data_IF_210998000545
#
_entry.id   IF_210998000545
#
_cell.length_a   1.000
_cell.length_b   1.000
_cell.length_c   1.000
_cell.angle_alpha   90.00
_cell.angle_beta   90.00
_cell.angle_gamma   90.00
#
_symmetry.space_group_name_H-M   'P 1'
#
loop_
_entity.id
_entity.type
_entity.pdbx_description
1 polymer ?
#
# COMPACT_ATOMS: atom_id res chain seq x y z
N UNK A 1 3.27 36.11 6.00
CA UNK A 1 3.87 34.30 6.32
C UNK A 1 3.26 33.41 6.26
N UNK A 2 3.56 32.27 5.80
CA UNK A 2 2.84 30.89 5.16
C UNK A 2 2.55 30.55 6.28
N UNK A 3 1.43 29.83 6.53
CA UNK A 3 1.40 28.69 7.69
C UNK A 3 1.96 27.75 7.75
N UNK A 4 2.42 26.95 8.60
CA UNK A 4 3.22 25.61 8.66
C UNK A 4 2.20 24.51 8.27
N UNK A 5 1.37 24.28 8.97
CA UNK A 5 0.21 22.86 8.42
C UNK A 5 -0.80 24.19 7.39
N UNK A 6 -1.55 23.23 6.81
CA UNK A 6 -3.12 24.07 5.75
C UNK A 6 -3.96 22.74 6.90
N UNK A 7 -4.60 23.28 7.47
CA UNK A 7 -6.13 22.24 8.06
C UNK A 7 -6.91 22.06 7.39
N UNK A 8 -8.31 21.27 7.49
CA UNK A 8 -8.91 20.67 6.70
C UNK A 8 -10.36 21.82 5.87
N UNK A 9 -10.54 22.32 7.14
CA UNK A 9 -11.49 23.43 6.77
C UNK A 9 -10.98 24.24 5.51
N UNK A 10 -9.70 24.71 5.59
CA UNK A 10 -9.51 25.90 4.71
C UNK A 10 -9.23 25.96 3.39
N UNK A 11 -10.09 25.04 2.33
CA UNK A 11 -10.69 25.47 0.99
C UNK A 11 -11.91 26.49 0.96
N UNK A 12 -12.71 26.72 2.83
CA UNK A 12 -13.92 27.49 2.50
C UNK A 12 -13.72 28.71 4.10
N UNK A 13 -12.88 28.63 4.36
CA UNK A 13 -12.39 29.72 5.22
C UNK A 13 -11.76 30.88 4.67
N UNK A 14 -12.33 32.09 4.52
CA UNK A 14 -12.25 33.42 3.72
C UNK A 14 -10.94 34.12 4.01
N UNK A 15 -9.87 33.38 4.62
CA UNK A 15 -8.69 34.01 5.16
C UNK A 15 -7.91 34.02 4.21
N UNK A 16 -7.64 35.28 3.16
CA UNK A 16 -6.76 35.45 2.13
C UNK A 16 -5.53 34.72 2.55
N UNK A 17 -4.63 34.92 3.52
CA UNK A 17 -3.28 34.15 3.71
C UNK A 17 -3.81 32.56 3.69
N UNK A 18 -4.70 31.79 3.55
CA UNK A 18 -4.94 30.20 3.52
C UNK A 18 -5.04 30.28 2.25
N UNK A 19 -5.69 30.48 1.49
CA UNK A 19 -6.00 30.51 0.25
C UNK A 19 -4.45 30.78 -0.60
N UNK A 20 -3.85 31.55 -0.97
CA UNK A 20 -2.34 31.88 -0.97
C UNK A 20 -1.42 30.88 -0.46
N UNK A 21 -1.68 30.04 0.92
CA UNK A 21 -0.55 29.16 1.36
C UNK A 21 -0.84 27.91 0.34
N UNK A 22 -2.46 27.19 -0.23
CA UNK A 22 -2.63 26.32 -1.29
C UNK A 22 -1.96 26.35 -2.40
N UNK A 23 -2.47 27.69 -3.25
CA UNK A 23 -1.66 28.29 -4.20
C UNK A 23 0.03 28.32 -4.00
N UNK A 24 0.51 28.56 -3.11
CA UNK A 24 2.17 28.15 -2.70
C UNK A 24 2.54 26.70 -3.02
N UNK A 25 1.45 26.06 -1.83
CA UNK A 25 2.21 24.63 -1.93
C UNK A 25 2.18 24.05 -3.51
N UNK A 26 0.79 24.49 -4.02
CA UNK A 26 0.29 23.83 -5.91
C UNK A 26 1.78 24.43 -6.75
N UNK A 27 2.15 25.62 -6.75
CA UNK A 27 3.13 26.38 -7.45
C UNK A 27 4.66 25.68 -7.21
N UNK A 28 4.94 25.41 -5.80
CA UNK A 28 6.19 25.17 -5.08
C UNK A 28 5.88 23.32 -5.78
N UNK A 29 4.68 22.83 -5.76
CA UNK A 29 4.70 21.46 -6.28
C UNK A 29 4.98 20.98 -7.83
N UNK A 30 4.54 22.05 -8.67
CA UNK A 30 4.53 22.12 -9.99
C UNK A 30 5.87 22.59 -10.61
N UNK A 31 6.69 23.33 -9.85
CA UNK A 31 8.23 23.40 -9.76
C UNK A 31 9.17 22.20 -9.62
N UNK A 32 9.00 21.39 -8.42
CA UNK A 32 9.91 20.31 -7.99
C UNK A 32 9.43 18.99 -8.63
N UNK A 33 7.84 19.21 -8.74
CA UNK A 33 7.53 18.14 -9.83
C UNK A 33 7.64 18.53 -11.08
N UNK A 34 8.14 18.88 -11.78
CA UNK A 34 8.52 18.87 -13.31
C UNK A 34 9.72 19.14 -13.67
N UNK A 35 11.09 19.81 -12.93
CA UNK A 35 12.01 19.68 -12.87
C UNK A 35 12.34 18.02 -12.39
N UNK A 36 11.94 17.33 -11.52
CA UNK A 36 12.41 16.03 -11.13
C UNK A 36 11.74 15.34 -12.59
N UNK A 37 11.15 15.17 -13.15
CA UNK A 37 10.59 14.76 -14.64
C UNK A 37 11.51 15.17 -15.72
N UNK A 38 11.95 16.52 -15.67
CA UNK A 38 12.83 16.67 -16.60
C UNK A 38 14.07 15.83 -16.52
N UNK A 39 14.82 16.23 -15.85
CA UNK A 39 16.03 15.34 -14.52
C UNK A 39 16.16 14.12 -15.23
N UNK A 40 14.92 13.14 -14.60
CA UNK A 40 15.11 11.97 -14.79
C UNK A 40 15.17 11.26 -16.06
N UNK A 41 14.15 11.89 -17.20
CA UNK A 41 14.44 12.15 -18.69
C UNK A 41 15.74 12.20 -19.02
N UNK A 42 16.41 13.00 -18.55
CA UNK A 42 17.94 13.65 -18.94
C UNK A 42 18.93 12.82 -17.90
N UNK A 43 18.76 11.93 -17.38
CA UNK A 43 19.19 11.10 -16.17
C UNK A 43 20.73 10.22 -16.96
N UNK A 44 21.06 10.72 -18.43
CA UNK A 44 22.34 9.81 -18.82
C UNK A 44 22.94 11.15 -19.54
N UNK A 45 24.40 10.90 -19.64
CA UNK A 45 25.49 12.03 -19.97
C UNK A 45 24.83 12.17 -21.67
N UNK A 46 24.18 11.13 -22.35
CA UNK A 46 24.23 11.44 -23.70
C UNK A 46 23.05 12.62 -24.21
N UNK A 47 22.61 13.61 -23.33
CA UNK A 47 21.38 14.24 -23.52
C UNK A 47 21.62 15.56 -22.90
N UNK A 48 20.38 16.40 -23.67
CA UNK A 48 20.69 17.62 -23.68
C UNK A 48 21.06 18.89 -22.76
N UNK A 49 20.96 18.45 -21.36
CA UNK A 49 21.27 18.65 -19.96
C UNK A 49 22.49 19.00 -19.58
N UNK A 50 23.11 20.04 -20.47
CA UNK A 50 24.76 20.41 -20.40
C UNK A 50 25.12 20.98 -18.61
N UNK A 51 26.00 20.93 -18.59
CA UNK A 51 26.75 21.63 -17.09
C UNK A 51 25.96 22.97 -16.92
N UNK A 52 26.12 23.87 -17.88
CA UNK A 52 25.35 25.10 -17.23
C UNK A 52 24.42 25.34 -17.63
N UNK A 53 23.26 24.52 -18.02
CA UNK A 53 21.91 24.49 -17.82
C UNK A 53 21.92 23.62 -16.02
N UNK A 54 22.40 22.65 -15.69
CA UNK A 54 22.30 22.04 -14.72
C UNK A 54 22.85 22.96 -13.22
N UNK A 55 23.97 24.00 -13.55
CA UNK A 55 23.98 24.92 -13.00
C UNK A 55 23.02 26.01 -12.60
N UNK A 56 22.43 26.35 -14.04
CA UNK A 56 21.47 27.25 -13.82
C UNK A 56 19.93 26.56 -12.84
N UNK A 57 19.56 25.02 -12.83
CA UNK A 57 18.74 24.61 -12.27
C UNK A 57 19.34 24.31 -11.37
N UNK A 58 20.26 24.03 -10.26
CA UNK A 58 20.66 24.22 -9.45
C UNK A 58 20.63 25.47 -8.52
N UNK A 59 20.73 26.57 -9.20
CA UNK A 59 20.56 28.10 -8.83
C UNK A 59 19.51 28.15 -8.22
N UNK A 60 18.77 27.96 -9.56
CA UNK A 60 17.11 28.24 -9.21
C UNK A 60 16.20 27.38 -8.09
N UNK A 61 16.77 25.99 -7.88
CA UNK A 61 16.32 25.17 -7.26
C UNK A 61 16.70 26.18 -5.36
N UNK A 62 17.87 26.35 -5.36
CA UNK A 62 18.21 26.72 -4.32
C UNK A 62 17.66 28.00 -3.65
N UNK A 63 17.26 28.94 -4.84
CA UNK A 63 16.86 30.20 -4.58
C UNK A 63 15.66 29.83 -4.45
N UNK A 64 14.92 28.97 -4.92
CA UNK A 64 13.55 28.43 -4.58
C UNK A 64 13.33 27.96 -2.81
N UNK A 65 14.32 27.33 -2.54
CA UNK A 65 14.61 26.72 -1.26
C UNK A 65 14.56 28.03 -0.05
N UNK A 66 15.24 28.69 -0.56
CA UNK A 66 15.17 29.96 0.35
C UNK A 66 14.28 31.02 0.54
N UNK A 67 13.35 30.98 -0.25
CA UNK A 67 11.92 31.52 -0.42
C UNK A 67 11.20 31.45 0.82
N UNK A 68 10.41 32.45 1.57
CA UNK A 68 9.78 32.38 2.67
C UNK A 68 8.98 31.28 2.30
N UNK A 69 8.22 30.92 1.25
CA UNK A 69 7.55 29.64 1.44
C UNK A 69 7.98 28.20 1.96
N UNK A 70 9.76 28.55 1.54
CA UNK A 70 10.23 26.93 1.91
C UNK A 70 10.62 27.34 3.25
N UNK A 71 11.60 28.55 3.87
CA UNK A 71 12.18 28.68 5.30
C UNK A 71 11.23 28.91 6.33
N UNK A 72 10.07 29.50 6.37
CA UNK A 72 9.35 29.40 6.91
C UNK A 72 8.79 28.02 7.73
N UNK A 73 8.86 27.04 7.31
CA UNK A 73 8.83 25.71 7.56
C UNK A 73 9.70 25.30 8.39
N UNK A 74 10.96 25.59 8.51
CA UNK A 74 12.15 25.16 9.74
C UNK A 74 12.08 25.30 10.84
N UNK A 75 12.03 27.05 10.73
CA UNK A 75 12.49 27.95 12.25
C UNK A 75 11.53 28.12 13.06
N UNK A 76 11.81 26.74 14.12
CA UNK A 76 12.19 27.03 15.53
C UNK A 76 12.75 26.05 16.29
N UNK A 77 13.59 25.26 16.15
CA UNK A 77 14.48 24.37 16.21
C UNK A 77 15.83 24.39 15.26
N UNK A 78 17.05 24.78 15.75
CA UNK A 78 18.11 25.12 15.41
C UNK A 78 17.78 25.93 14.07
N UNK A 79 19.01 27.52 14.44
CA UNK A 79 19.69 28.09 13.08
C UNK A 79 20.35 26.89 12.84
N UNK A 80 20.52 26.60 11.34
CA UNK A 80 21.52 25.79 10.77
C UNK A 80 22.47 26.79 10.13
N UNK A 81 23.24 26.75 10.30
CA UNK A 81 24.61 27.33 9.48
C UNK A 81 24.39 26.87 8.07
N UNK A 82 25.47 26.93 6.84
CA UNK A 82 24.95 27.16 5.70
C UNK A 82 25.31 25.72 5.38
N UNK A 83 24.78 24.91 4.02
CA UNK A 83 25.11 23.47 3.59
C UNK A 83 24.37 22.28 4.29
N UNK A 84 23.79 22.23 4.78
CA UNK A 84 22.84 21.04 5.58
C UNK A 84 21.24 20.52 5.34
N UNK A 85 20.84 21.42 4.43
CA UNK A 85 18.97 20.86 4.32
C UNK A 85 18.85 19.14 3.63
N UNK A 86 19.71 19.64 2.12
CA UNK A 86 19.72 18.56 1.40
C UNK A 86 20.30 17.16 2.30
N UNK A 87 21.22 17.44 2.45
CA UNK A 87 22.83 16.24 3.01
C UNK A 87 21.64 15.61 3.85
N UNK A 88 20.91 16.06 4.72
CA UNK A 88 20.11 15.03 5.89
C UNK A 88 19.10 13.76 5.01
N UNK A 89 18.86 14.57 3.97
CA UNK A 89 17.68 12.94 3.32
C UNK A 89 18.72 12.52 2.27
N UNK A 90 19.70 12.73 1.69
CA UNK A 90 20.79 11.82 1.33
C UNK A 90 21.43 11.16 2.29
N UNK A 91 22.06 11.25 3.11
CA UNK A 91 22.54 10.31 4.01
C UNK A 91 22.01 9.43 4.91
N UNK A 92 20.47 9.82 4.88
CA UNK A 92 19.65 9.09 5.85
C UNK A 92 19.17 7.38 5.13
N UNK A 93 19.16 7.92 3.46
CA UNK A 93 18.14 6.87 2.75
C UNK A 93 19.27 6.25 1.62
N UNK A 94 20.65 6.79 1.68
CA UNK A 94 21.46 6.29 0.46
C UNK A 94 22.96 6.48 1.11
N UNK A 95 23.10 6.10 2.04
CA UNK A 95 24.18 6.24 2.74
C UNK A 95 26.01 5.89 1.75
N UNK A 96 26.76 7.05 1.60
CA UNK A 96 27.79 6.57 1.04
C UNK A 96 28.10 5.81 -0.18
N UNK A 97 27.69 6.17 -1.16
CA UNK A 97 28.40 5.46 -2.83
C UNK A 97 29.53 6.64 -2.96
N UNK A 98 30.41 7.00 -2.50
CA UNK A 98 31.08 8.09 -2.50
C UNK A 98 32.88 7.69 -3.04
N UNK A 99 32.91 6.22 -2.62
CA UNK A 99 34.01 6.03 -3.12
C UNK A 99 35.04 5.72 -4.44
N UNK A 100 33.96 6.41 -5.23
CA UNK A 100 34.56 6.06 -6.61
C UNK A 100 34.37 7.50 -6.94
N UNK A 101 35.24 8.13 -8.16
CA UNK A 101 35.22 9.16 -8.75
C UNK A 101 34.33 9.88 -9.02
N UNK A 102 33.21 10.68 -8.50
CA UNK A 102 32.05 11.25 -8.71
C UNK A 102 32.33 12.56 -9.80
N UNK A 103 31.42 12.09 -11.51
CA UNK A 103 31.85 12.94 -12.25
C UNK A 103 30.94 14.47 -11.31
N UNK A 104 31.75 15.27 -12.11
CA UNK A 104 31.30 16.70 -11.02
C UNK A 104 29.72 16.89 -11.71
N UNK A 105 29.38 16.58 -13.20
CA UNK A 105 27.97 16.53 -13.68
C UNK A 105 27.46 16.06 -13.15
N UNK A 106 27.27 14.83 -12.75
CA UNK A 106 26.49 13.48 -11.75
C UNK A 106 26.64 13.91 -10.40
N UNK A 107 27.75 14.84 -9.71
CA UNK A 107 27.34 15.37 -8.78
C UNK A 107 26.52 16.30 -8.43
N UNK A 108 26.58 17.14 -9.24
CA UNK A 108 25.33 18.35 -9.16
C UNK A 108 23.98 17.60 -9.35
N UNK A 109 24.35 16.69 -10.51
CA UNK A 109 23.02 16.33 -10.90
C UNK A 109 21.84 15.82 -9.35
N UNK A 110 22.89 15.15 -8.93
CA UNK A 110 22.38 14.56 -7.56
C UNK A 110 21.82 15.54 -6.81
N UNK A 111 22.90 16.67 -6.73
CA UNK A 111 21.72 17.99 -5.79
C UNK A 111 20.54 18.29 -6.83
N UNK A 112 20.52 18.37 -7.95
CA UNK A 112 19.39 19.04 -8.16
C UNK A 112 18.25 18.14 -8.12
N UNK A 113 18.14 16.84 -8.43
CA UNK A 113 17.62 15.45 -7.74
C UNK A 113 17.33 15.94 -6.09
N UNK A 114 18.09 15.86 -4.90
CA UNK A 114 17.66 16.05 -3.80
C UNK A 114 16.60 17.28 -3.10
N UNK A 115 17.45 19.05 -3.90
CA UNK A 115 16.48 19.91 -4.06
C UNK A 115 14.77 19.60 -4.85
N UNK A 116 14.50 18.35 -5.20
CA UNK A 116 13.52 18.15 -5.96
C UNK A 116 12.26 17.73 -4.67
N UNK A 117 13.37 16.55 -4.58
CA UNK A 117 12.82 15.46 -3.49
C UNK A 117 12.56 15.91 -2.18
N UNK A 118 13.65 16.98 -1.90
CA UNK A 118 13.01 18.00 0.03
C UNK A 118 11.77 18.86 -0.94
N UNK A 119 11.47 19.79 -1.72
CA UNK A 119 10.61 20.01 -2.37
C UNK A 119 9.13 19.86 -2.22
N UNK A 120 9.58 18.73 -2.75
CA UNK A 120 8.60 17.57 -2.92
C UNK A 120 7.75 17.41 -1.10
N UNK A 121 8.80 17.00 -0.21
CA UNK A 121 8.65 16.64 0.68
C UNK A 121 8.16 17.96 1.83
N UNK A 122 8.26 18.88 1.32
CA UNK A 122 7.96 20.59 1.97
C UNK A 122 6.40 20.45 1.66
N UNK A 123 6.03 20.47 0.35
CA UNK A 123 4.29 20.09 0.12
C UNK A 123 3.69 19.38 0.51
N UNK A 124 4.10 18.38 0.87
CA UNK A 124 3.43 16.90 1.16
C UNK A 124 3.33 17.22 2.86
N UNK A 125 4.42 17.76 3.48
CA UNK A 125 4.54 18.03 5.11
C UNK A 125 3.79 19.23 5.15
N UNK A 126 3.70 20.33 4.69
CA UNK A 126 2.32 21.33 5.13
C UNK A 126 1.42 21.13 4.46
N UNK A 127 1.12 20.44 3.29
CA UNK A 127 -0.57 19.56 3.28
C UNK A 127 -0.68 18.42 3.42
N UNK A 128 -0.86 17.21 3.96
CA UNK A 128 -0.67 16.14 4.43
C UNK A 128 -1.83 15.56 4.12
N UNK A 129 -2.37 15.68 3.00
CA UNK A 129 -3.07 15.06 2.37
C UNK A 129 -2.90 15.54 0.78
N UNK A 130 -1.67 16.30 0.53
CA UNK A 130 -1.46 16.35 -1.15
C UNK A 130 -0.85 14.88 -1.67
N UNK A 131 -1.77 14.34 -2.47
CA UNK A 131 -1.95 12.70 -3.14
C UNK A 131 -1.06 13.37 -4.20
N UNK A 132 -0.74 14.44 -5.32
CA UNK A 132 -0.20 14.78 -6.42
C UNK A 132 1.56 14.47 -5.52
N UNK A 133 2.01 15.23 -4.49
CA UNK A 133 2.97 14.56 -4.22
C UNK A 133 3.36 13.43 -3.33
N UNK A 134 2.19 12.69 -2.53
CA UNK A 134 2.94 11.15 -2.26
C UNK A 134 3.55 10.32 -3.74
N UNK A 135 2.23 10.41 -4.42
CA UNK A 135 2.77 9.83 -5.40
C UNK A 135 3.79 9.86 -6.39
N UNK A 136 4.07 10.93 -6.53
CA UNK A 136 5.16 11.82 -7.47
C UNK A 136 6.75 11.10 -6.82
N UNK A 137 6.80 11.40 -5.42
CA UNK A 137 7.68 10.52 -4.54
C UNK A 137 8.08 9.10 -4.53
N UNK A 138 6.52 8.61 -4.23
CA UNK A 138 6.56 7.19 -4.09
C UNK A 138 6.99 6.45 -5.60
N UNK A 139 6.19 7.20 -6.82
CA UNK A 139 6.94 6.43 -8.47
C UNK A 139 8.24 6.92 -8.32
N UNK A 140 9.00 7.81 -8.12
CA UNK A 140 10.35 8.24 -8.26
C UNK A 140 11.13 7.23 -7.75
N UNK A 141 10.95 6.89 -6.26
CA UNK A 141 12.16 6.03 -5.73
C UNK A 141 11.50 4.48 -6.11
N UNK A 142 10.09 4.42 -6.73
CA UNK A 142 9.91 3.31 -7.43
C UNK A 142 10.62 2.50 -9.04
N UNK A 143 10.30 3.59 -9.18
CA UNK A 143 10.87 3.45 -11.10
C UNK A 143 12.10 3.69 -11.62
N UNK A 144 13.08 4.64 -10.59
CA UNK A 144 13.94 5.18 -10.98
C UNK A 144 15.49 4.36 -10.68
N UNK A 145 15.97 3.95 -11.28
CA UNK A 145 17.18 2.54 -11.22
C UNK A 145 17.78 3.14 -10.25
N UNK A 146 18.45 4.10 -10.53
CA UNK A 146 20.04 4.51 -9.58
C UNK A 146 19.55 5.52 -8.33
N UNK A 147 18.10 5.54 -8.07
CA UNK A 147 17.19 5.64 -7.00
C UNK A 147 16.26 4.61 -5.98
N UNK A 148 16.13 3.44 -6.56
CA UNK A 148 15.07 2.45 -6.58
C UNK A 148 15.28 2.20 -4.75
N UNK A 149 14.23 2.52 -4.43
CA UNK A 149 14.12 1.65 -2.81
C UNK A 149 12.03 1.48 -2.79
N UNK A 150 11.63 0.61 -2.84
CA UNK A 150 10.28 0.23 -3.03
C UNK A 150 9.46 0.11 -1.60
N UNK A 151 10.23 -0.33 -0.57
CA UNK A 151 10.05 -0.10 0.89
C UNK A 151 9.78 1.38 0.99
N UNK A 152 10.89 2.82 0.65
CA UNK A 152 10.43 4.21 1.00
C UNK A 152 9.25 4.12 -0.04
N UNK A 153 9.67 3.77 -0.89
CA UNK A 153 7.84 4.30 -2.31
C UNK A 153 6.55 3.78 -1.46
N UNK A 154 6.60 2.63 -0.80
CA UNK A 154 5.78 2.33 -0.01
C UNK A 154 5.13 2.50 1.11
N UNK A 155 6.22 3.29 1.80
CA UNK A 155 5.89 3.75 3.06
C UNK A 155 5.33 5.63 2.89
N UNK A 156 5.59 6.01 1.80
CA UNK A 156 4.74 6.76 1.51
C UNK A 156 3.71 6.65 1.11
N UNK A 157 2.95 5.61 0.79
CA UNK A 157 1.42 5.31 0.44
C UNK A 157 0.98 4.41 1.69
N UNK A 158 1.71 3.92 2.54
CA UNK A 158 1.10 3.22 3.72
C UNK A 158 1.23 4.10 5.37
N UNK A 159 2.29 4.69 5.03
CA UNK A 159 2.97 5.38 6.38
C UNK A 159 4.16 4.16 6.91
N UNK A 160 5.01 5.00 7.72
CA UNK A 160 6.50 3.83 8.24
C UNK A 160 7.28 5.02 9.51
N UNK A 161 8.02 4.44 9.97
CA UNK A 161 9.02 5.05 10.90
C UNK A 161 9.81 5.72 10.50
N UNK A 162 10.19 5.94 8.87
CA UNK A 162 11.57 6.37 8.13
C UNK A 162 11.08 7.50 7.64
N UNK A 163 9.71 8.39 7.39
CA UNK A 163 8.82 9.03 7.55
C UNK A 163 8.92 10.38 8.77
N UNK A 164 10.10 9.99 9.29
CA UNK A 164 10.49 10.80 10.99
C UNK A 164 11.79 11.54 10.49
N UNK A 165 12.10 12.50 9.40
CA UNK A 165 13.47 12.87 9.16
C UNK A 165 13.62 13.95 10.18
N UNK A 166 14.71 14.14 10.74
CA UNK A 166 15.21 15.08 11.42
C UNK A 166 15.03 16.52 11.21
N UNK A 167 14.65 17.26 11.78
CA UNK A 167 14.13 18.68 11.52
C UNK A 167 13.07 18.54 11.02
N UNK A 168 12.07 17.84 10.23
CA UNK A 168 10.78 17.62 9.76
C UNK A 168 9.88 17.33 10.82
N UNK A 169 8.59 17.66 10.83
CA UNK A 169 7.70 16.72 11.28
C UNK A 169 7.20 15.31 10.66
N UNK A 170 6.78 14.55 11.03
CA UNK A 170 6.11 13.21 10.88
C UNK A 170 5.02 13.49 9.95
N UNK A 171 5.97 12.80 8.28
CA UNK A 171 4.56 12.61 7.57
C UNK A 171 3.89 11.53 7.51
N UNK A 172 2.34 11.79 7.58
CA UNK A 172 1.73 10.30 7.60
C UNK A 172 1.59 9.85 6.18
N UNK A 173 1.44 8.77 6.00
CA UNK A 173 1.23 8.08 4.27
C UNK A 173 0.23 8.19 3.61
N UNK A 174 -0.08 8.34 2.74
CA UNK A 174 -1.45 8.49 1.48
C UNK A 174 -2.67 7.79 2.09
N UNK A 175 -2.46 6.37 2.47
CA UNK A 175 -3.38 5.99 3.10
C UNK A 175 -3.55 5.12 4.42
N UNK A 176 -2.21 5.61 4.79
CA UNK A 176 -2.16 5.13 6.51
C UNK A 176 -3.51 5.31 7.01
N UNK A 177 -4.29 6.71 7.13
CA UNK A 177 -5.61 6.79 7.79
C UNK A 177 -6.63 6.22 6.75
N UNK A 178 -6.35 4.59 6.10
CA UNK A 178 -7.50 4.58 5.68
C UNK A 178 -8.07 3.34 6.55
N UNK A 179 -9.40 2.95 6.98
CA UNK A 179 -10.49 2.03 7.31
C UNK A 179 -10.64 0.71 6.60
N UNK A 180 -11.47 0.28 8.10
CA UNK A 180 -11.52 -1.74 7.41
C UNK A 180 -12.39 -1.98 5.87
N UNK A 181 -13.23 -0.24 5.76
CA UNK A 181 -14.30 -0.59 4.63
C UNK A 181 -14.26 0.42 3.69
N UNK A 182 -13.12 1.44 3.90
CA UNK A 182 -12.89 2.73 3.01
C UNK A 182 -11.05 2.91 3.03
N UNK A 183 -10.91 2.65 1.71
CA UNK A 183 -9.32 2.91 1.66
C UNK A 183 -8.75 4.43 1.22
N UNK A 184 -9.53 4.96 1.24
CA UNK A 184 -9.79 6.52 1.17
C UNK A 184 -10.15 7.45 1.86
N UNK A 185 -10.39 6.89 3.41
CA UNK A 185 -11.00 7.52 4.44
C UNK A 185 -9.91 8.49 5.17
N UNK A 186 -8.72 8.85 5.19
CA UNK A 186 -8.13 10.02 5.47
C UNK A 186 -8.12 11.22 4.01
N UNK A 187 -8.28 10.69 2.61
CA UNK A 187 -8.22 11.29 1.61
C UNK A 187 -9.98 12.20 1.36
N UNK A 188 -10.86 11.83 2.04
CA UNK A 188 -12.15 12.24 2.13
C UNK A 188 -12.24 13.73 2.59
N UNK A 189 -11.29 13.89 3.04
CA UNK A 189 -11.03 15.31 4.27
C UNK A 189 -10.67 16.12 3.23
N UNK A 190 -10.29 15.90 2.29
CA UNK A 190 -10.27 17.18 1.19
C UNK A 190 -11.46 17.73 0.28
N UNK A 191 -11.42 18.84 0.95
CA UNK A 191 -12.40 19.88 -0.22
C UNK A 191 -12.02 19.94 -1.44
N UNK A 192 -12.00 19.60 -2.49
CA UNK A 192 -11.52 19.47 -3.70
C UNK A 192 -12.00 20.74 -4.56
N UNK A 193 -11.19 21.77 -3.95
CA UNK A 193 -11.06 23.31 -5.09
C UNK A 193 -10.47 23.38 -6.41
N UNK A 194 -9.77 21.91 -6.68
CA UNK A 194 -9.87 21.16 -7.79
C UNK A 194 -10.00 20.21 -8.42
N UNK A 195 -11.46 19.74 -7.78
CA UNK A 195 -12.37 18.67 -8.34
C UNK A 195 -12.59 19.14 -9.61
N UNK A 196 -13.16 19.68 -10.13
CA UNK A 196 -13.70 20.09 -11.51
C UNK A 196 -12.73 20.53 -12.73
N UNK A 197 -11.35 20.82 -12.80
CA UNK A 197 -9.75 21.04 -13.48
C UNK A 197 -10.05 19.44 -14.18
N UNK A 198 -9.81 20.22 -15.07
CA UNK A 198 -8.92 19.06 -16.05
C UNK A 198 -7.64 18.26 -15.91
N UNK A 199 -7.80 17.35 -15.68
CA UNK A 199 -6.77 16.19 -15.51
C UNK A 199 -7.03 16.24 -14.06
N UNK A 200 -8.27 16.01 -13.36
CA UNK A 200 -8.80 14.93 -12.14
C UNK A 200 -8.08 14.16 -11.48
N UNK A 201 -8.63 14.78 -9.76
CA UNK A 201 -8.40 13.84 -8.70
C UNK A 201 -8.19 12.29 -8.97
N UNK A 202 -9.53 12.11 -9.79
CA UNK A 202 -9.76 10.01 -9.47
C UNK A 202 -8.93 9.87 -10.58
N UNK A 203 -7.94 10.14 -11.74
CA UNK A 203 -7.04 9.91 -12.45
C UNK A 203 -5.35 9.72 -11.68
N UNK A 204 -5.72 10.74 -10.64
CA UNK A 204 -4.65 10.63 -9.48
C UNK A 204 -4.91 9.48 -8.52
N UNK A 205 -5.96 8.85 -7.88
CA UNK A 205 -6.26 8.13 -7.16
C UNK A 205 -5.79 7.09 -7.87
N UNK A 206 -6.48 6.64 -9.01
CA UNK A 206 -6.05 5.49 -9.59
C UNK A 206 -4.61 5.21 -10.11
N UNK A 207 -3.46 6.00 -10.49
CA UNK A 207 -2.37 5.97 -10.28
C UNK A 207 -1.19 5.76 -8.64
N UNK A 208 -2.06 6.15 -7.88
CA UNK A 208 -1.46 5.95 -6.62
C UNK A 208 -2.37 4.79 -5.70
N UNK A 209 -3.36 4.38 -6.30
CA UNK A 209 -3.79 2.93 -5.55
C UNK A 209 -3.13 1.87 -6.72
N UNK A 210 -2.86 1.87 -7.73
CA UNK A 210 -2.13 1.17 -8.77
C UNK A 210 -1.04 0.28 -8.22
N UNK A 211 -0.07 1.87 -7.73
CA UNK A 211 1.41 1.52 -7.41
C UNK A 211 1.16 1.14 -6.08
N UNK A 212 0.45 1.50 -5.33
CA UNK A 212 0.21 0.18 -4.59
C UNK A 212 -0.09 -0.97 -4.29
N UNK A 213 -0.79 -1.37 -5.20
CA UNK A 213 -0.89 -2.65 -5.83
C UNK A 213 0.08 -3.38 -6.27
N UNK A 214 0.95 -2.44 -7.15
CA UNK A 214 2.16 -2.57 -7.68
C UNK A 214 3.09 -3.11 -7.06
N UNK A 215 3.42 -2.47 -5.72
CA UNK A 215 4.33 -2.54 -4.30
C UNK A 215 3.95 -3.67 -3.53
N UNK A 216 2.73 -3.76 -3.12
CA UNK A 216 2.43 -4.42 -2.21
C UNK A 216 2.84 -5.91 -2.92
N UNK A 217 2.49 -6.47 -3.67
CA UNK A 217 2.86 -7.63 -4.69
C UNK A 217 4.47 -8.60 -4.29
N UNK A 218 5.19 -6.98 -4.36
CA UNK A 218 6.68 -7.24 -4.45
C UNK A 218 6.71 -8.17 -2.85
N UNK A 219 6.42 -7.74 -1.68
CA UNK A 219 6.42 -8.21 -0.42
C UNK A 219 5.85 -9.28 0.22
N UNK A 220 6.25 -10.04 0.05
CA UNK A 220 5.27 -11.10 1.07
C UNK A 220 4.92 -11.02 2.04
N UNK A 221 5.58 -10.46 3.36
CA UNK A 221 4.59 -9.74 3.99
C UNK A 221 3.74 -8.70 4.01
N UNK A 222 3.07 -8.20 2.98
CA UNK A 222 2.21 -7.68 2.72
C UNK A 222 1.28 -8.20 2.11
N UNK A 223 1.04 -9.26 1.55
CA UNK A 223 -0.02 -10.26 0.69
C UNK A 223 -1.39 -9.83 1.35
N UNK A 224 -1.02 -10.32 2.60
CA UNK A 224 -2.90 -9.87 3.80
C UNK A 224 -2.93 -8.18 3.55
N UNK A 225 -2.56 -7.11 3.48
CA UNK A 225 -2.61 -5.77 3.42
C UNK A 225 -2.89 -5.52 2.04
N UNK A 226 -2.29 -6.24 0.97
CA UNK A 226 -2.73 -6.08 -0.57
C UNK A 226 -4.22 -7.05 -0.38
N UNK A 227 -5.06 -7.62 0.16
CA UNK A 227 -6.25 -8.31 0.61
C UNK A 227 -7.36 -7.39 1.31
N UNK A 228 -6.31 -6.87 1.65
CA UNK A 228 -7.70 -5.45 2.60
C UNK A 228 -8.01 -4.12 1.74
N UNK A 229 -6.65 -4.45 0.91
CA UNK A 229 -7.40 -3.33 -0.13
C UNK A 229 -8.09 -3.58 -1.50
N UNK A 230 -7.95 -4.88 -1.59
CA UNK A 230 -8.52 -5.56 -2.60
C UNK A 230 -10.29 -5.36 -2.06
N UNK A 231 -10.47 -5.74 -0.62
CA UNK A 231 -11.96 -5.53 -0.20
C UNK A 231 -12.37 -4.56 -0.16
N UNK A 232 -11.66 -3.11 0.11
CA UNK A 232 -11.93 -1.71 0.24
C UNK A 232 -11.56 -1.32 -0.97
N UNK A 233 -11.69 -1.95 -2.32
CA UNK A 233 -12.11 -1.47 -3.58
C UNK A 233 -13.37 -2.41 -4.35
N UNK A 234 -13.82 -3.47 -3.47
CA UNK A 234 -14.66 -4.22 -4.20
C UNK A 234 -15.91 -3.98 -3.71
N UNK A 235 -16.22 -3.07 -2.23
CA UNK A 235 -16.91 -1.95 -1.95
C UNK A 235 -17.36 -1.23 -2.84
N UNK A 236 -18.63 -0.70 -3.36
CA UNK A 236 -18.56 0.62 -3.91
C UNK A 236 -19.04 1.69 -2.94
N UNK A 237 -18.31 2.48 -2.89
CA UNK A 237 -18.22 3.51 -2.31
C UNK A 237 -19.51 4.59 -2.59
N UNK A 238 -20.05 5.20 -1.38
CA UNK A 238 -20.54 6.24 -1.32
C UNK A 238 -21.01 7.01 -2.45
N UNK A 239 -22.58 7.28 -2.50
CA UNK A 239 -22.75 8.41 -3.80
C UNK A 239 -22.09 9.23 -4.18
N UNK A 240 -21.62 9.95 -3.06
CA UNK A 240 -20.91 11.31 -2.83
C UNK A 240 -19.21 11.34 -3.00
N UNK A 241 -18.66 9.92 -2.68
CA UNK A 241 -17.43 9.67 -2.71
C UNK A 241 -16.70 8.92 -3.20
N UNK A 242 -16.71 10.08 -5.02
CA UNK A 242 -16.28 9.16 -6.09
C UNK A 242 -15.00 9.39 -6.33
N UNK A 243 -13.87 8.86 -5.31
CA UNK A 243 -12.30 8.83 -5.73
C UNK A 243 -12.38 8.41 -7.28
N UNK A 244 -12.66 7.39 -7.39
CA UNK A 244 -12.29 6.78 -8.81
C UNK A 244 -13.70 6.85 -9.71
N UNK A 245 -13.94 6.36 -10.67
CA UNK A 245 -14.92 6.24 -11.70
C UNK A 245 -14.91 4.36 -11.51
N UNK A 246 -15.94 4.20 -12.42
CA UNK A 246 -16.57 2.79 -11.75
C UNK A 246 -15.66 1.66 -12.75
N UNK A 247 -15.22 2.43 -13.53
CA UNK A 247 -14.37 1.40 -14.87
C UNK A 247 -12.91 1.57 -14.07
N UNK A 248 -12.50 2.70 -13.53
CA UNK A 248 -10.80 2.79 -12.62
C UNK A 248 -11.29 1.53 -11.44
N UNK A 249 -12.08 1.93 -10.96
CA UNK A 249 -12.40 0.88 -9.78
C UNK A 249 -12.11 -0.54 -10.12
N UNK A 250 -13.23 -0.66 -10.81
CA UNK A 250 -13.02 -2.49 -11.91
C UNK A 250 -12.13 -2.42 -12.36
N UNK A 251 -11.05 -1.98 -13.02
CA UNK A 251 -9.75 -2.20 -13.72
C UNK A 251 -8.49 -2.25 -12.33
N UNK A 252 -8.55 -1.33 -11.13
CA UNK A 252 -8.14 -1.70 -9.99
C UNK A 252 -8.36 -3.47 -9.73
N UNK A 253 -9.23 -3.93 -9.25
CA UNK A 253 -9.71 -5.05 -8.89
C UNK A 253 -9.42 -6.25 -9.27
N UNK A 254 -9.26 -5.81 -11.47
CA UNK A 254 -8.96 -6.86 -12.07
C UNK A 254 -7.32 -7.06 -11.42
N UNK A 255 -6.80 -6.08 -11.85
CA UNK A 255 -5.54 -5.92 -11.32
C UNK A 255 -4.43 -6.75 -10.45
N UNK A 256 -5.52 -6.20 -9.52
CA UNK A 256 -4.59 -6.87 -7.74
C UNK A 256 -5.14 -8.24 -8.14
N UNK A 257 -6.93 -8.79 -8.46
CA UNK A 257 -6.61 -10.53 -8.56
C UNK A 257 -6.22 -11.24 -9.19
N UNK A 258 -5.64 -10.35 -10.76
CA UNK A 258 -4.78 -11.25 -11.84
C UNK A 258 -3.40 -11.16 -11.21
N UNK A 259 -3.15 -10.26 -10.35
CA UNK A 259 -1.16 -10.25 -10.33
C UNK A 259 -1.32 -11.17 -9.18
N UNK A 260 -2.24 -11.14 -8.00
CA UNK A 260 -2.01 -11.76 -6.60
C UNK A 260 -2.19 -13.46 -7.35
N UNK A 261 -2.94 -13.93 -7.89
CA UNK A 261 -3.46 -14.97 -8.69
C UNK A 261 -2.01 -15.61 -9.48
N UNK A 262 -1.59 -14.95 -9.86
CA UNK A 262 0.03 -14.92 -10.80
C UNK A 262 1.17 -14.92 -9.60
N UNK A 263 1.11 -14.10 -8.81
CA UNK A 263 2.35 -13.99 -7.46
C UNK A 263 2.07 -15.42 -6.89
N UNK A 264 0.95 -16.02 -6.17
CA UNK A 264 0.66 -17.04 -5.70
C UNK A 264 1.11 -18.37 -6.39
N UNK A 265 0.36 -18.19 -7.46
CA UNK A 265 0.98 -19.57 -8.58
C UNK A 265 2.33 -19.47 -9.04
N UNK A 266 3.01 -19.09 -9.27
CA UNK A 266 4.30 -18.37 -9.45
C UNK A 266 5.29 -19.28 -7.80
N UNK A 267 4.59 -18.69 -6.79
CA UNK A 267 5.36 -19.03 -5.61
C UNK A 267 5.16 -20.75 -5.50
N UNK A 268 3.94 -21.30 -5.61
CA UNK A 268 3.53 -22.64 -5.10
C UNK A 268 4.33 -23.23 -6.56
N UNK A 269 4.40 -22.94 -7.62
CA UNK A 269 5.14 -23.60 -8.80
C UNK A 269 6.57 -23.97 -8.54
N UNK A 270 7.16 -22.83 -7.79
CA UNK A 270 8.79 -22.71 -7.93
C UNK A 270 9.32 -23.40 -6.44
N UNK A 271 7.97 -23.49 -5.69
CA UNK A 271 8.54 -24.68 -4.58
C UNK A 271 8.82 -26.04 -5.04
N UNK A 272 10.53 -26.54 -4.84
CA UNK A 272 11.00 -27.87 -5.29
C UNK A 272 10.77 -29.03 -4.47
N UNK A 273 10.66 -30.14 -4.32
CA UNK A 273 10.60 -31.20 -3.80
C UNK A 273 11.18 -30.96 -2.12
N UNK A 274 12.28 -30.43 -2.25
CA UNK A 274 13.29 -30.16 -1.18
C UNK A 274 12.70 -29.29 -0.62
N UNK A 275 12.38 -28.12 -0.76
CA UNK A 275 11.56 -27.23 -0.28
C UNK A 275 10.27 -27.50 0.86
N UNK A 276 9.57 -28.36 0.27
CA UNK A 276 8.04 -29.18 0.38
C UNK A 276 8.74 -29.50 1.77
N UNK A 277 10.01 -30.90 1.59
CA UNK A 277 10.39 -31.66 2.70
C UNK A 277 10.94 -30.79 3.72
N UNK A 278 11.52 -29.24 3.60
CA UNK A 278 11.25 -28.90 4.74
C UNK A 278 10.98 -28.27 5.58
N UNK A 279 9.56 -27.61 4.42
CA UNK A 279 8.54 -27.07 5.18
C UNK A 279 7.67 -28.22 5.93
N UNK A 280 8.08 -29.38 5.97
CA UNK A 280 7.64 -30.18 6.82
C UNK A 280 7.93 -30.36 8.01
N UNK A 281 9.46 -30.37 7.65
CA UNK A 281 10.06 -31.22 9.02
C UNK A 281 10.23 -29.58 9.90
N UNK A 282 9.57 -28.22 9.72
CA UNK A 282 9.62 -27.39 10.51
C UNK A 282 8.24 -27.20 10.60
N UNK A 283 7.16 -27.38 10.12
CA UNK A 283 5.52 -27.37 10.83
C UNK A 283 5.63 -28.46 11.86
N UNK A 284 6.64 -29.90 11.67
CA UNK A 284 6.32 -31.01 12.69
C UNK A 284 7.48 -30.63 13.89
N UNK A 285 8.66 -30.05 13.78
CA UNK A 285 9.49 -29.81 15.08
C UNK A 285 9.24 -28.94 15.79
N UNK A 286 7.99 -27.90 15.21
CA UNK A 286 7.80 -26.23 15.74
C UNK A 286 8.83 -25.23 15.84
N UNK A 287 10.05 -25.23 15.09
CA UNK A 287 11.56 -24.47 15.02
C UNK A 287 10.70 -23.08 13.75
N UNK A 288 10.42 -22.37 14.51
CA UNK A 288 10.27 -21.14 14.24
C UNK A 288 11.60 -20.54 13.87
N UNK A 289 12.04 -20.76 12.81
CA UNK A 289 13.33 -20.11 12.12
C UNK A 289 12.88 -19.02 10.83
N UNK A 290 13.45 -17.70 11.11
CA UNK A 290 13.62 -16.48 10.98
C UNK A 290 13.77 -16.54 9.43
N UNK A 291 13.12 -18.06 8.21
CA UNK A 291 13.53 -18.13 6.93
C UNK A 291 13.02 -17.17 6.25
N UNK A 292 13.15 -15.74 6.37
CA UNK A 292 12.26 -14.63 5.98
C UNK A 292 11.80 -14.13 4.56
N UNK A 293 13.25 -15.24 3.30
CA UNK A 293 13.02 -14.80 1.91
C UNK A 293 11.40 -15.51 1.41
N UNK A 294 10.90 -16.15 1.62
CA UNK A 294 10.04 -17.16 0.85
C UNK A 294 8.89 -17.68 1.91
N UNK A 295 7.52 -16.81 1.57
CA UNK A 295 6.13 -17.82 2.16
C UNK A 295 6.03 -18.98 2.10
N UNK A 296 5.36 -19.61 2.80
CA UNK A 296 5.50 -20.83 3.36
C UNK A 296 3.67 -21.32 2.67
N UNK A 297 4.42 -22.46 1.97
CA UNK A 297 2.85 -23.00 1.20
C UNK A 297 1.54 -22.88 2.28
N UNK A 298 1.75 -23.22 3.18
CA UNK A 298 0.21 -23.34 4.61
C UNK A 298 -0.48 -21.54 4.23
N UNK A 299 0.58 -20.67 3.97
CA UNK A 299 0.17 -19.21 4.02
C UNK A 299 -0.19 -18.88 2.55
N UNK A 300 0.44 -19.75 1.70
CA UNK A 300 -0.13 -19.42 0.62
C UNK A 300 -1.30 -19.83 0.24
N UNK A 301 -1.78 -21.40 0.89
CA UNK A 301 -2.65 -22.01 0.46
C UNK A 301 -4.19 -21.06 1.10
N UNK A 302 -3.60 -20.62 2.42
CA UNK A 302 -4.76 -19.58 3.33
C UNK A 302 -5.21 -18.04 2.51
N UNK A 303 -4.06 -18.00 1.89
CA UNK A 303 -4.37 -16.54 0.72
C UNK A 303 -5.12 -16.74 -0.58
N UNK A 304 -4.81 -17.96 -0.93
CA UNK A 304 -5.84 -18.26 -1.79
C UNK A 304 -7.38 -18.59 -1.58
N UNK A 305 -7.34 -19.61 -0.64
CA UNK A 305 -8.58 -19.50 0.04
C UNK A 305 -9.41 -18.29 0.47
N UNK A 306 -8.56 -17.15 0.85
CA UNK A 306 -9.68 -15.95 1.36
C UNK A 306 -9.87 -15.09 0.14
N UNK A 307 -8.88 -15.41 -0.69
CA UNK A 307 -8.84 -14.40 -1.93
C UNK A 307 -10.64 -14.82 -2.88
N UNK A 308 -10.32 -16.87 -2.73
CA UNK A 308 -11.34 -17.20 -3.81
C UNK A 308 -13.07 -16.91 -2.86
N UNK A 309 -12.84 -16.92 -1.22
CA UNK A 309 -13.97 -16.49 -0.63
C UNK A 309 -14.26 -14.88 -0.56
N UNK A 310 -13.57 -13.99 -1.14
CA UNK A 310 -13.62 -12.72 -1.69
C UNK A 310 -14.36 -12.46 -2.81
N UNK A 311 -13.97 -13.22 -3.90
CA UNK A 311 -14.38 -12.97 -5.29
C UNK A 311 -15.31 -14.09 -5.62
N UNK A 312 -15.67 -14.99 -4.69
CA UNK A 312 -16.73 -15.83 -5.34
C UNK A 312 -18.23 -15.29 -5.26
N UNK A 313 -18.36 -14.17 -4.45
CA UNK A 313 -19.84 -13.65 -4.52
C UNK A 313 -19.64 -12.60 -5.71
N UNK A 314 -18.79 -11.94 -6.04
CA UNK A 314 -18.84 -11.13 -7.78
C UNK A 314 -18.53 -11.26 -9.08
N UNK A 315 -19.79 -11.65 -9.67
CA UNK A 315 -19.62 -12.44 -10.79
C UNK A 315 -18.84 -11.55 -12.05
N UNK A 316 -18.69 -10.02 -11.99
CA UNK A 316 -18.14 -9.32 -12.68
C UNK A 316 -16.71 -9.80 -12.54
N UNK A 317 -16.01 -10.29 -11.47
CA UNK A 317 -14.81 -10.62 -11.16
C UNK A 317 -14.04 -12.08 -11.18
N UNK A 318 -14.89 -12.99 -10.62
CA UNK A 318 -14.94 -14.40 -10.50
C UNK A 318 -14.65 -15.24 -11.87
N UNK A 319 -15.70 -15.03 -12.79
CA UNK A 319 -16.12 -15.67 -13.85
C UNK A 319 -14.81 -15.64 -14.83
N UNK A 320 -13.53 -14.83 -15.01
CA UNK A 320 -12.58 -14.80 -15.74
C UNK A 320 -10.96 -14.97 -14.62
N UNK A 321 -11.13 -15.38 -13.03
CA UNK A 321 -10.34 -15.11 -12.28
C UNK A 321 -9.63 -16.89 -12.10
N UNK A 322 -10.27 -17.44 -12.57
CA UNK A 322 -9.81 -18.95 -12.20
C UNK A 322 -9.24 -19.21 -10.79
N UNK A 323 -10.11 -18.54 -9.89
CA UNK A 323 -9.68 -18.61 -8.36
C UNK A 323 -9.83 -20.36 -7.84
N UNK A 324 -10.60 -20.95 -8.32
CA UNK A 324 -10.95 -22.29 -8.24
C UNK A 324 -9.38 -23.25 -8.46
N UNK A 325 -9.17 -22.94 -9.69
CA UNK A 325 -7.97 -23.44 -10.14
C UNK A 325 -6.32 -23.35 -8.94
N UNK A 326 -6.80 -22.01 -8.59
CA UNK A 326 -5.66 -21.72 -7.72
C UNK A 326 -5.71 -22.48 -6.31
N UNK A 327 -6.89 -22.41 -6.21
CA UNK A 327 -7.01 -23.64 -4.31
C UNK A 327 -6.70 -25.00 -4.53
N UNK A 328 -7.41 -24.94 -6.06
CA UNK A 328 -6.58 -26.69 -6.17
C UNK A 328 -5.17 -26.88 -6.39
N UNK A 329 -4.58 -25.90 -7.02
CA UNK A 329 -2.57 -26.24 -7.08
C UNK A 329 -2.15 -25.79 -5.88
N UNK A 330 -3.10 -24.92 -4.66
CA UNK A 330 -1.95 -24.60 -3.32
C UNK A 330 -2.41 -25.71 -2.43
N UNK A 331 -3.81 -26.40 -2.33
CA UNK A 331 -4.00 -27.48 -1.55
C UNK A 331 -3.61 -28.63 -2.01
N UNK A 332 -3.27 -28.69 -3.38
CA UNK A 332 -2.59 -30.27 -3.56
C UNK A 332 -0.65 -29.71 -3.02
N UNK A 333 0.04 -28.86 -3.77
CA UNK A 333 0.92 -29.11 -2.68
C UNK A 333 1.37 -28.61 -1.55
N UNK A 334 0.07 -28.16 -0.76
CA UNK A 334 -0.30 -28.03 0.72
C UNK A 334 0.50 -29.76 1.50
N UNK A 335 -1.09 -30.27 0.80
CA UNK A 335 -0.72 -31.83 1.14
C UNK A 335 0.09 -32.34 0.98
N UNK A 336 1.17 -32.41 0.03
CA UNK A 336 2.64 -32.87 0.05
C UNK A 336 2.91 -32.64 0.76
N UNK A 337 3.31 -31.79 1.62
CA UNK A 337 3.72 -31.45 2.96
C UNK A 337 3.41 -32.31 3.96
N UNK A 338 2.01 -32.40 4.20
CA UNK A 338 1.28 -33.40 5.31
C UNK A 338 1.67 -35.10 5.14
N UNK A 339 1.73 -35.54 3.95
CA UNK A 339 2.59 -36.82 3.58
C UNK A 339 4.13 -37.00 4.48
N UNK A 340 4.75 -35.82 4.05
CA UNK A 340 6.09 -35.89 5.28
C UNK A 340 6.15 -36.01 6.28
N UNK A 341 4.68 -35.44 7.06
CA UNK A 341 4.28 -35.01 8.10
C UNK A 341 3.99 -36.56 8.64
N UNK A 342 3.76 -37.29 8.21
CA UNK A 342 3.10 -38.85 8.15
C UNK A 342 3.90 -39.88 8.40
N UNK A 343 5.38 -39.05 7.40
CA UNK A 343 6.04 -40.34 7.76
C UNK A 343 7.36 -40.29 8.93
N UNK A 344 7.46 -39.39 9.68
CA UNK A 344 8.61 -39.22 10.90
C UNK A 344 7.16 -40.17 12.39
N UNK A 345 7.81 -40.20 13.41
CA UNK A 345 6.98 -40.60 14.56
C UNK A 345 5.66 -39.45 15.06
N UNK A 346 4.62 -40.14 15.11
CA UNK A 346 3.51 -39.56 14.86
C UNK A 346 3.12 -38.18 16.31
N UNK A 347 2.80 -37.18 14.81
CA UNK A 347 2.65 -36.21 15.65
C UNK A 347 1.03 -35.25 15.48
N UNK A 348 0.13 -35.70 16.56
CA UNK A 348 -1.00 -34.95 16.62
C UNK A 348 -1.56 -33.54 15.59
N UNK A 349 -0.30 -32.76 15.53
CA UNK A 349 -0.42 -31.65 15.03
C UNK A 349 -0.79 -32.06 13.62
N UNK A 350 -0.89 -32.89 12.30
CA UNK A 350 -0.68 -32.86 11.32
C UNK A 350 -2.21 -33.06 10.68
N UNK A 351 -3.02 -33.84 11.57
CA UNK A 351 -4.18 -34.26 11.37
C UNK A 351 -5.03 -32.73 11.36
N UNK A 352 -5.19 -31.93 12.46
CA UNK A 352 -6.07 -30.57 12.31
C UNK A 352 -6.02 -29.63 11.09
N UNK A 353 -5.26 -29.93 10.28
CA UNK A 353 -4.12 -28.96 9.15
C UNK A 353 -5.28 -29.71 7.86
N UNK A 354 -5.59 -30.71 7.69
CA UNK A 354 -6.22 -31.85 6.98
C UNK A 354 -7.67 -31.26 6.95
N UNK A 355 -8.36 -31.26 7.92
CA UNK A 355 -9.85 -31.14 8.27
C UNK A 355 -10.41 -29.64 7.89
N UNK A 356 -9.34 -29.04 7.64
CA UNK A 356 -10.16 -27.65 6.95
C UNK A 356 -10.33 -27.33 5.47
N UNK A 357 -10.12 -28.25 4.70
CA UNK A 357 -10.51 -28.30 3.26
C UNK A 357 -10.64 -29.69 2.85
N UNK A 358 -12.12 -30.15 2.95
CA UNK A 358 -12.59 -31.03 2.13
C UNK A 358 -13.11 -30.36 0.98
N UNK A 359 -12.54 -31.34 -0.66
CA UNK A 359 -13.12 -30.57 -2.07
C UNK A 359 -14.63 -31.30 -2.00
N UNK A 360 -15.28 -29.79 -2.15
CA UNK A 360 -16.84 -30.37 -2.69
C UNK A 360 -16.70 -30.67 -4.36
N UNK A 361 -16.55 -32.01 -4.26
CA UNK A 361 -16.92 -32.85 -5.69
C UNK A 361 -17.97 -31.82 -6.27
N UNK A 362 -17.86 -31.19 -7.85
CA UNK A 362 -18.96 -30.54 -8.32
C UNK A 362 -19.51 -31.76 -9.15
N UNK A 363 -20.45 -32.33 -8.59
CA UNK A 363 -21.81 -33.10 -9.03
C UNK A 363 -22.44 -32.04 -9.76
N UNK A 364 -22.48 -32.49 -11.03
CA UNK A 364 -23.52 -31.61 -12.33
C UNK A 364 -24.67 -32.41 -11.83
N UNK A 365 -25.46 -30.96 -11.17
CA UNK A 365 -27.02 -31.13 -10.79
C UNK A 365 -27.96 -31.61 -12.03
N UNK A 366 -28.61 -32.42 -12.31
CA UNK A 366 -29.55 -32.53 -12.73
C UNK A 366 -30.94 -31.85 -12.53
N UNK A 367 -32.20 -31.11 -13.24
CA UNK A 367 -32.71 -30.93 -12.54
C UNK A 367 -33.66 -31.68 -12.41
N UNK A 368 -34.35 -32.32 -10.86
CA UNK A 368 -36.38 -32.36 -11.25
C UNK A 368 -37.01 -31.38 -11.58
N UNK A 369 -38.54 -31.55 -11.47
CA UNK A 369 -39.29 -30.70 -11.23
C UNK A 369 -39.83 -30.18 -10.14
N UNK A 370 -40.96 -29.45 -10.08
CA UNK A 370 -42.08 -28.79 -9.40
C UNK A 370 -42.37 -29.64 -8.10
N UNK A 371 -42.79 -29.58 -7.21
CA UNK A 371 -44.53 -29.24 -6.54
C UNK A 371 -43.98 -28.45 -5.27
N UNK A 372 -45.50 -27.85 -4.91
CA UNK A 372 -45.47 -26.91 -3.75
C UNK A 372 -45.69 -26.84 -2.40
N UNK A 373 -46.07 -25.27 -1.82
CA UNK A 373 -46.60 -25.28 -0.16
C UNK A 373 -46.35 -24.98 0.80
N UNK A 374 -46.00 -23.75 1.38
CA UNK A 374 -46.91 -23.13 2.01
C UNK A 374 -46.12 -23.04 3.67
N UNK A 375 -46.55 -21.66 3.75
CA UNK A 375 -46.89 -21.13 5.42
C UNK A 375 -45.56 -21.36 6.69
N UNK A 376 -45.69 -20.37 7.67
CA UNK A 376 -45.51 -19.30 8.12
C UNK A 376 -45.32 -18.05 9.11
N UNK A 377 -45.05 -17.30 9.28
CA UNK A 377 -44.73 -16.55 10.34
C UNK A 377 -44.06 -16.96 11.64
N UNK A 378 -43.36 -16.14 12.25
CA UNK A 378 -43.38 -15.36 13.34
C UNK A 378 -42.42 -14.52 13.73
N UNK A 379 -42.42 -13.26 14.48
CA UNK A 379 -41.23 -12.65 15.54
C UNK A 379 -41.76 -12.03 16.39
N UNK A 380 -41.55 -11.45 17.91
CA UNK A 380 -41.36 -10.26 18.19
C UNK A 380 -39.44 -10.51 18.25
N UNK A 381 -38.95 -9.56 18.95
CA UNK A 381 -38.91 -8.20 19.85
C UNK A 381 -38.77 -8.96 21.13
N UNK A 382 -38.07 -8.34 22.21
CA UNK A 382 -37.36 -6.86 22.45
C UNK A 382 -36.44 -7.05 23.58
N UNK A 383 -35.74 -6.19 24.49
CA UNK A 383 -35.03 -4.94 24.40
C UNK A 383 -34.02 -4.56 25.47
N UNK A 384 -33.40 -3.19 24.50
CA UNK A 384 -32.47 -2.76 25.03
C UNK A 384 -31.27 -2.54 26.40
N UNK A 385 -30.18 -2.27 26.26
CA UNK A 385 -29.12 -1.26 27.01
C UNK A 385 -28.20 -1.81 27.84
N UNK A 386 -27.07 -1.41 28.38
CA UNK A 386 -26.65 -0.12 28.69
C UNK A 386 -24.91 -0.05 29.02
N UNK A 387 -24.54 1.20 28.20
CA UNK A 387 -22.97 1.88 28.91
C UNK A 387 -22.09 1.20 29.30
N UNK A 388 -20.84 1.33 29.47
CA UNK A 388 -19.61 2.15 28.64
C UNK A 388 -18.45 1.91 29.10
N UNK A 389 -17.77 3.04 28.32
CA UNK A 389 -16.35 3.02 28.71
C UNK A 389 -14.84 2.50 28.90
N UNK A 390 -13.88 3.33 28.31
CA UNK A 390 -12.16 3.34 28.48
C UNK A 390 -11.59 2.11 28.93
N UNK A 391 -10.56 2.08 27.46
CA UNK A 391 -9.23 1.88 27.81
C UNK A 391 -8.55 1.13 28.46
N UNK A 392 -7.53 0.26 27.98
CA UNK A 392 -5.97 0.01 27.76
C UNK A 392 -5.64 -0.80 26.74
N UNK A 393 -4.20 -0.32 26.22
CA UNK A 393 -3.65 -1.15 25.51
C UNK A 393 -2.13 -1.42 25.46
N UNK A 394 -2.33 -3.05 25.74
CA UNK A 394 -1.35 -4.29 25.56
C UNK A 394 -1.97 -5.11 25.69
N UNK A 395 -1.62 -6.23 24.54
CA UNK A 395 -1.19 -7.36 24.20
C UNK A 395 -1.76 -8.37 23.01
N UNK A 396 -1.18 -7.73 22.15
CA UNK A 396 -0.90 -8.37 20.50
C UNK A 396 -0.26 -9.42 19.79
N UNK A 397 0.14 -10.63 20.81
CA UNK A 397 0.83 -11.64 20.06
C UNK A 397 -0.02 -12.99 20.66
N UNK A 398 -1.18 -13.37 21.21
CA UNK A 398 -1.56 -14.74 21.68
C UNK A 398 -2.99 -15.27 20.80
N UNK A 399 -3.11 -14.13 20.35
CA UNK A 399 -4.51 -14.24 19.51
C UNK A 399 -4.84 -15.89 18.13
N UNK A 400 -3.63 -16.02 17.91
CA UNK A 400 -3.51 -16.73 16.59
C UNK A 400 -4.46 -18.27 16.79
N UNK A 401 -4.92 -18.88 17.92
CA UNK A 401 -5.14 -20.19 18.18
C UNK A 401 -6.74 -19.97 18.34
N UNK A 402 -7.28 -19.16 19.04
CA UNK A 402 -8.50 -19.05 19.58
C UNK A 402 -9.70 -18.06 19.17
N UNK A 403 -8.96 -17.67 18.16
CA UNK A 403 -10.34 -17.32 17.03
C UNK A 403 -11.04 -17.99 15.85
N UNK A 404 -9.92 -19.37 15.76
CA UNK A 404 -10.98 -20.56 14.93
C UNK A 404 -11.91 -21.43 15.67
N UNK A 405 -12.35 -20.93 17.00
CA UNK A 405 -13.57 -22.20 17.25
C UNK A 405 -14.85 -21.21 17.41
N UNK A 406 -14.89 -19.65 17.06
CA UNK A 406 -16.04 -19.12 17.83
C UNK A 406 -16.84 -18.85 16.45
N UNK A 407 -16.42 -18.39 15.17
CA UNK A 407 -16.92 -17.71 14.24
C UNK A 407 -17.81 -18.80 13.45
N UNK A 408 -17.87 -20.49 13.67
CA UNK A 408 -18.27 -21.51 12.60
C UNK A 408 -19.33 -21.70 13.70
N UNK A 409 -19.73 -21.96 14.43
CA UNK A 409 -20.81 -22.29 15.81
C UNK A 409 -21.89 -22.37 14.89
N UNK A 410 -22.78 -21.14 14.27
CA UNK A 410 -23.73 -20.84 14.00
C UNK A 410 -24.01 -20.67 12.01
N UNK A 411 -23.81 -22.20 11.69
CA UNK A 411 -24.35 -22.62 10.47
C UNK A 411 -24.91 -23.97 10.77
N UNK A 412 -26.23 -24.32 11.12
CA UNK A 412 -26.88 -25.59 11.38
C UNK A 412 -28.12 -24.98 12.37
N UNK A 413 -29.02 -24.08 11.67
CA UNK A 413 -30.68 -24.82 12.02
C UNK A 413 -31.14 -23.85 10.52
#
# INVERSE_FOLDING_TARGET
VYPRKLGHHTATSSSKGTLLGCHAVEMFYRIHASTLKYLNRHSKESSDLTMDKLNELYEFLTEMQNKPFATSYYEKSTILSDSHSGQLISDLYFPHKTDLIIDPWFALYNKCIWLCIEGLYICIARYNRHYRGFYRLAHFFHTTEHYRNDRLSLEFLLGGGVLELKNYPKIVGLYQERSKHNLFNGIWRIQPLDADRTGSFNASMYKSTRLLIDLLLQFDEHLFILFEVLRQLLDKPDLDKKYLREVERKMLCQHAIKNLFRTIKKKVLLKTRDDIEREGIKIISSIDENDTNNISLPILFEISIKLYNLIKNYPEFYQHSHLDELVELTFQRYRSILKYSSHLPENPKAENLTLIYTPKKLKQKKRPTTTDQSNVNKRPCVESSTSASTSSSSQAFQGLASFIANDFVTINE
#
